data_IF_703701328781
#
_entry.id   IF_703701328781
#
_cell.length_a   1.000
_cell.length_b   1.000
_cell.length_c   1.000
_cell.angle_alpha   90.00
_cell.angle_beta   90.00
_cell.angle_gamma   90.00
#
_symmetry.space_group_name_H-M   'P 1'
#
loop_
_entity.id
_entity.type
_entity.pdbx_description
1 polymer ?
#
# COMPACT_ATOMS: atom_id res chain seq x y z
N UNK A 1 19.44 -0.77 71.42
CA UNK A 1 20.67 0.04 70.71
C UNK A 1 21.28 -0.49 69.53
N UNK A 2 21.32 -0.14 67.94
CA UNK A 2 21.67 -0.66 67.14
C UNK A 2 21.65 -2.45 66.41
N UNK A 3 20.68 -2.22 65.51
CA UNK A 3 20.73 -2.14 63.75
C UNK A 3 21.14 -3.52 63.43
N UNK A 4 20.62 -3.93 62.39
CA UNK A 4 20.36 -3.84 60.93
C UNK A 4 21.45 -4.85 60.30
N UNK A 5 20.96 -5.91 59.31
CA UNK A 5 21.10 -6.37 58.17
C UNK A 5 21.83 -7.96 58.31
N UNK A 6 21.49 -8.75 57.45
CA UNK A 6 21.87 -8.73 55.77
C UNK A 6 20.05 -9.68 55.49
N UNK A 7 19.26 -9.13 54.74
CA UNK A 7 18.62 -9.94 53.95
C UNK A 7 19.26 -9.27 52.57
N UNK A 8 19.04 -10.19 51.64
CA UNK A 8 19.25 -9.91 49.92
C UNK A 8 20.45 -9.06 49.83
N UNK A 9 21.00 -10.03 49.00
CA UNK A 9 22.02 -9.75 47.89
C UNK A 9 22.51 -10.73 47.04
N UNK A 10 21.38 -10.95 45.91
CA UNK A 10 21.42 -11.74 44.95
C UNK A 10 20.69 -12.31 43.60
N UNK A 11 19.60 -10.93 43.65
CA UNK A 11 18.56 -11.17 42.49
C UNK A 11 18.36 -9.47 41.99
N UNK A 12 19.54 -8.93 40.91
CA UNK A 12 19.31 -7.90 39.92
C UNK A 12 20.19 -7.82 38.90
N UNK A 13 20.33 -8.86 38.11
CA UNK A 13 21.07 -8.48 37.40
C UNK A 13 20.74 -9.51 35.46
N UNK A 14 19.54 -9.44 35.60
CA UNK A 14 18.75 -9.83 34.34
C UNK A 14 17.91 -9.30 33.96
N UNK A 15 17.49 -7.84 34.52
CA UNK A 15 16.77 -7.22 33.51
C UNK A 15 17.35 -6.04 33.05
N UNK A 16 18.30 -6.25 32.11
CA UNK A 16 18.66 -5.53 31.28
C UNK A 16 18.53 -5.62 30.05
N UNK A 17 17.26 -5.04 29.62
CA UNK A 17 16.35 -4.74 28.49
C UNK A 17 16.87 -5.84 27.26
N UNK A 18 15.89 -6.54 27.10
CA UNK A 18 15.57 -7.15 25.60
C UNK A 18 14.69 -5.72 25.07
N UNK A 19 15.05 -4.86 25.10
CA UNK A 19 14.32 -3.61 24.25
C UNK A 19 15.01 -3.97 22.65
N UNK A 20 14.96 -5.24 22.09
CA UNK A 20 14.67 -5.68 20.90
C UNK A 20 14.51 -4.24 19.85
N UNK A 21 15.76 -3.74 19.21
CA UNK A 21 15.37 -2.37 18.42
C UNK A 21 14.44 -3.40 16.99
N UNK A 22 12.98 -2.69 16.77
CA UNK A 22 12.18 -3.34 15.84
C UNK A 22 12.75 -2.90 14.46
N UNK A 23 13.03 -3.96 13.89
CA UNK A 23 13.94 -3.59 12.36
C UNK A 23 12.61 -3.12 11.48
N UNK A 24 11.48 -2.80 12.01
CA UNK A 24 10.25 -2.22 11.01
C UNK A 24 9.88 -1.07 11.30
N UNK A 25 9.49 -0.21 10.66
CA UNK A 25 9.10 1.01 10.58
C UNK A 25 7.35 0.64 9.61
N UNK A 26 6.52 2.07 10.51
CA UNK A 26 5.27 1.52 10.13
C UNK A 26 4.71 3.17 10.20
N UNK A 27 3.84 3.35 9.25
CA UNK A 27 3.10 4.28 8.70
C UNK A 27 1.62 4.37 8.80
N UNK A 28 1.06 5.16 9.02
CA UNK A 28 -0.39 5.42 9.34
C UNK A 28 -1.37 6.87 8.68
N UNK A 29 -1.34 7.11 7.63
CA UNK A 29 -1.95 7.98 6.70
C UNK A 29 -3.51 7.98 6.36
N UNK A 30 -4.11 8.87 6.17
CA UNK A 30 -5.04 9.19 4.75
C UNK A 30 -4.46 9.84 4.00
N UNK A 31 -5.28 9.01 2.82
CA UNK A 31 -4.66 9.81 1.52
C UNK A 31 -5.85 9.91 0.67
N UNK A 32 -5.49 10.86 -0.25
CA UNK A 32 -6.25 11.38 -1.01
C UNK A 32 -6.85 10.97 -2.34
N UNK A 33 -8.16 10.58 -2.52
CA UNK A 33 -8.15 9.74 -3.68
C UNK A 33 -8.54 10.28 -4.36
N UNK A 34 -8.73 10.79 -5.59
CA UNK A 34 -9.39 11.36 -7.41
C UNK A 34 -9.80 9.90 -8.09
N UNK A 35 -11.75 10.48 -7.58
CA UNK A 35 -12.47 9.49 -8.37
C UNK A 35 -12.32 9.86 -9.61
N UNK A 36 -12.92 8.66 -10.29
CA UNK A 36 -13.04 8.46 -11.63
C UNK A 36 -14.75 9.96 -12.20
N UNK A 37 -15.27 10.07 -10.75
CA UNK A 37 -16.86 10.74 -11.30
C UNK A 37 -16.27 12.58 -10.69
N UNK A 38 -14.93 12.48 -10.24
CA UNK A 38 -14.17 14.13 -10.27
C UNK A 38 -14.34 14.25 -8.52
N UNK A 39 -15.08 13.67 -7.85
CA UNK A 39 -14.93 13.98 -6.61
C UNK A 39 -13.55 13.00 -6.04
N UNK A 40 -13.03 14.15 -4.80
CA UNK A 40 -12.04 13.43 -4.29
C UNK A 40 -12.90 13.25 -2.44
N UNK A 41 -11.95 11.82 -2.38
CA UNK A 41 -12.57 11.17 -0.76
C UNK A 41 -10.95 10.87 -0.36
N UNK A 42 -11.20 10.41 1.28
CA UNK A 42 -10.28 10.60 2.21
C UNK A 42 -10.26 8.48 2.44
N UNK A 43 -9.49 7.66 1.82
CA UNK A 43 -9.16 6.69 2.23
C UNK A 43 -7.83 6.02 3.28
N UNK A 44 -8.50 5.19 4.48
CA UNK A 44 -7.14 4.77 5.27
C UNK A 44 -6.34 3.83 5.21
N UNK A 45 -5.20 4.47 5.26
CA UNK A 45 -3.59 3.67 4.96
C UNK A 45 -2.70 3.38 5.63
N UNK A 46 -2.29 2.17 5.55
CA UNK A 46 -1.03 1.36 6.75
C UNK A 46 -0.54 1.24 5.95
N UNK A 47 1.23 0.88 6.44
CA UNK A 47 2.18 0.31 5.60
C UNK A 47 3.17 -0.12 6.64
N UNK A 48 3.77 -0.69 6.54
CA UNK A 48 4.55 -1.24 7.23
C UNK A 48 5.87 -2.05 5.99
N UNK A 49 7.48 -1.03 6.11
CA UNK A 49 8.64 -1.46 5.95
C UNK A 49 9.36 -2.15 6.71
N UNK A 50 10.37 -2.67 6.07
CA UNK A 50 12.10 -2.79 7.12
C UNK A 50 12.98 -2.15 7.16
N UNK A 51 13.46 -1.91 8.10
CA UNK A 51 14.27 -0.66 8.41
C UNK A 51 15.74 -1.35 7.41
N UNK A 52 16.44 -0.46 6.79
CA UNK A 52 17.36 -0.61 6.13
C UNK A 52 18.81 -0.44 6.81
N UNK A 53 19.74 -0.87 7.05
CA UNK A 53 20.74 -0.96 7.86
C UNK A 53 21.76 0.27 7.53
N UNK A 54 22.67 0.19 8.46
CA UNK A 54 23.64 1.20 7.74
C UNK A 54 24.69 0.63 6.98
N UNK A 55 24.75 1.69 5.99
CA UNK A 55 25.26 2.98 6.14
C UNK A 55 23.77 3.55 5.35
N UNK A 56 23.20 3.49 4.44
CA UNK A 56 22.17 4.00 4.02
C UNK A 56 20.75 3.73 4.73
N UNK A 57 20.55 5.06 5.23
CA UNK A 57 18.94 5.15 6.27
C UNK A 57 17.91 5.45 5.57
N UNK A 58 17.88 4.53 3.99
CA UNK A 58 16.36 4.24 3.46
C UNK A 58 15.78 3.26 4.00
N UNK A 59 14.32 4.08 3.38
CA UNK A 59 13.06 2.37 3.65
C UNK A 59 13.45 1.08 3.23
N UNK A 60 13.39 0.25 3.80
CA UNK A 60 14.05 -1.00 3.34
C UNK A 60 12.54 -1.86 2.76
N UNK A 61 12.36 -2.85 2.32
CA UNK A 61 11.09 -3.45 1.44
C UNK A 61 9.56 -2.93 2.17
N UNK A 62 8.44 -2.86 1.42
CA UNK A 62 7.51 -3.13 2.45
C UNK A 62 7.30 -4.28 2.55
N UNK A 63 7.19 -4.90 3.82
CA UNK A 63 6.76 -6.01 4.32
C UNK A 63 4.83 -6.25 4.95
N UNK A 64 3.88 -5.14 4.73
CA UNK A 64 2.36 -5.24 4.48
C UNK A 64 1.85 -3.76 4.08
N UNK A 65 1.29 -3.89 3.75
CA UNK A 65 0.10 -2.69 3.30
C UNK A 65 -1.28 -3.06 3.45
N UNK A 66 -2.21 -2.07 3.98
CA UNK A 66 -3.75 -1.78 4.01
C UNK A 66 -4.01 -1.05 3.76
N UNK A 67 -5.25 -0.79 2.95
CA UNK A 67 -6.55 0.18 2.56
C UNK A 67 -7.67 0.25 3.40
N UNK A 68 -8.46 0.71 3.90
CA UNK A 68 -9.77 1.01 4.46
C UNK A 68 -10.64 1.74 3.92
N UNK A 69 -11.65 1.74 3.60
CA UNK A 69 -12.74 2.58 3.38
C UNK A 69 -14.15 2.38 4.41
N UNK A 70 -14.48 2.89 4.91
CA UNK A 70 -15.68 2.63 5.94
C UNK A 70 -16.75 2.82 5.38
N UNK A 71 -17.43 4.19 4.86
CA UNK A 71 -18.63 3.73 4.46
C UNK A 71 -19.06 2.96 3.01
N UNK A 72 -18.40 2.39 2.59
CA UNK A 72 -18.72 1.22 1.73
C UNK A 72 -18.00 -0.67 2.07
N UNK A 73 -17.36 -0.18 3.65
CA UNK A 73 -17.32 -1.62 4.28
C UNK A 73 -15.86 -2.10 3.56
N UNK A 74 -14.39 -1.53 2.34
CA UNK A 74 -14.06 -1.50 2.33
C UNK A 74 -12.79 -2.07 2.90
N UNK A 75 -12.04 -3.42 3.11
CA UNK A 75 -10.76 -3.25 3.77
C UNK A 75 -9.83 -4.41 3.07
N UNK A 76 -9.02 -4.21 2.87
CA UNK A 76 -7.85 -5.15 1.89
C UNK A 76 -6.58 -4.54 2.51
N UNK A 77 -6.07 -5.66 2.57
CA UNK A 77 -4.84 -5.58 3.00
C UNK A 77 -3.65 -6.94 2.06
N UNK A 78 -2.58 -6.99 2.23
CA UNK A 78 -1.58 -7.96 2.23
C UNK A 78 -0.08 -7.86 2.43
N UNK A 79 0.04 -9.12 3.04
CA UNK A 79 1.51 -9.27 3.57
C UNK A 79 2.80 -9.57 2.81
N UNK A 80 3.73 -9.59 2.80
CA UNK A 80 4.80 -10.13 1.84
C UNK A 80 5.02 -11.41 1.46
N UNK A 81 4.61 -11.67 0.76
CA UNK A 81 4.83 -13.16 -0.40
C UNK A 81 6.60 -12.98 -0.59
N UNK A 82 6.91 -14.15 -1.43
CA UNK A 82 7.92 -14.62 -2.27
C UNK A 82 8.08 -13.35 -3.50
N UNK A 83 6.79 -12.78 -3.56
CA UNK A 83 7.33 -12.31 -4.80
C UNK A 83 6.77 -10.23 -4.20
N UNK A 84 7.22 -10.14 -2.66
CA UNK A 84 6.65 -8.74 -2.15
C UNK A 84 5.64 -8.70 -2.10
N UNK A 85 5.25 -7.40 -1.14
CA UNK A 85 3.71 -6.68 -1.75
C UNK A 85 3.73 -6.27 -2.71
N UNK A 86 2.12 -6.41 -3.24
CA UNK A 86 1.28 -5.96 -4.09
C UNK A 86 1.52 -4.21 -3.95
N UNK A 87 1.74 -3.61 -5.46
CA UNK A 87 1.75 -1.93 -5.42
C UNK A 87 0.40 -1.36 -5.56
N UNK A 88 -0.80 -1.11 -4.67
CA UNK A 88 -1.79 -0.57 -4.82
C UNK A 88 -1.85 0.73 -5.88
N UNK A 89 -2.64 0.67 -7.14
CA UNK A 89 -2.30 1.32 -8.17
C UNK A 89 -3.92 2.25 -8.49
N UNK A 90 -4.82 1.61 -7.78
CA UNK A 90 -6.09 2.47 -8.46
C UNK A 90 -7.32 2.14 -6.94
N UNK A 91 -7.93 3.22 -6.86
CA UNK A 91 -9.22 2.86 -5.94
C UNK A 91 -10.30 3.67 -6.74
N UNK A 92 -11.64 3.21 -7.04
CA UNK A 92 -12.82 3.87 -7.34
C UNK A 92 -13.71 3.90 -7.17
N UNK A 93 -14.81 4.47 -7.23
CA UNK A 93 -16.26 3.70 -6.86
C UNK A 93 -17.02 4.37 -8.02
N UNK A 94 -17.72 3.13 -8.35
CA UNK A 94 -18.35 3.20 -9.78
C UNK A 94 -19.49 2.47 -9.43
N UNK A 95 -20.80 3.01 -9.80
CA UNK A 95 -22.08 2.23 -9.51
C UNK A 95 -22.43 2.06 -8.60
N UNK A 96 -22.05 2.49 -7.15
CA UNK A 96 -22.05 2.34 -5.66
C UNK A 96 -20.88 1.31 -5.28
N UNK A 97 -20.16 0.32 -6.35
CA UNK A 97 -19.17 -0.48 -6.22
C UNK A 97 -17.58 -0.21 -5.93
N UNK A 98 -17.26 -0.20 -4.92
CA UNK A 98 -16.06 -0.12 -4.51
C UNK A 98 -15.09 -1.13 -5.36
N UNK A 99 -13.55 -0.51 -5.95
CA UNK A 99 -12.90 -1.13 -6.88
C UNK A 99 -11.45 -0.98 -6.27
N UNK A 100 -10.64 -2.04 -6.74
CA UNK A 100 -8.97 -1.36 -6.17
C UNK A 100 -8.27 -3.07 -7.26
N UNK A 101 -7.60 -1.75 -7.84
CA UNK A 101 -6.66 -2.43 -8.59
C UNK A 101 -4.76 -2.26 -7.77
N UNK A 102 -4.33 -3.75 -7.92
CA UNK A 102 -3.25 -3.92 -7.40
C UNK A 102 -1.90 -4.24 -8.37
N UNK A 103 -0.81 -4.26 -8.65
CA UNK A 103 0.31 -4.45 -9.95
C UNK A 103 0.35 -5.65 -8.83
N UNK A 104 0.10 -6.77 -9.87
CA UNK A 104 0.57 -8.27 -9.26
C UNK A 104 1.88 -8.44 -9.39
N UNK A 105 2.97 -8.58 -8.01
CA UNK A 105 4.62 -9.22 -8.05
C UNK A 105 4.32 -10.12 -8.95
N UNK A 106 5.39 -10.39 -9.64
CA UNK A 106 5.48 -11.62 -10.27
C UNK A 106 6.20 -11.81 -11.62
N UNK A 107 6.59 -13.17 -12.08
CA UNK A 107 7.04 -13.23 -13.67
C UNK A 107 5.90 -13.02 -14.49
N UNK A 108 6.00 -12.22 -15.51
CA UNK A 108 4.92 -11.96 -16.74
C UNK A 108 4.49 -13.34 -17.63
N UNK A 109 5.03 -14.03 -17.90
CA UNK A 109 5.00 -14.97 -18.67
C UNK A 109 4.42 -16.03 -17.39
N UNK A 110 4.53 -16.23 -16.02
CA UNK A 110 3.23 -16.99 -15.48
C UNK A 110 2.15 -16.67 -15.34
N UNK A 111 2.13 -15.29 -14.85
CA UNK A 111 0.70 -15.10 -15.06
C UNK A 111 0.14 -14.97 -15.98
N UNK A 112 0.67 -15.34 -17.19
CA UNK A 112 -0.09 -14.85 -18.63
C UNK A 112 -0.59 -16.49 -18.94
N UNK A 113 -0.08 -17.35 -18.54
CA UNK A 113 -0.91 -18.69 -18.56
C UNK A 113 -2.38 -18.66 -18.45
N UNK A 114 -3.00 -19.32 -19.27
CA UNK A 114 -4.39 -18.85 -19.28
C UNK A 114 -5.58 -17.77 -19.91
N UNK A 115 -4.34 -16.37 -19.60
CA UNK A 115 -4.90 -15.17 -19.66
C UNK A 115 -5.46 -14.65 -20.94
N UNK A 116 -6.30 -14.22 -21.55
CA UNK A 116 -6.27 -13.38 -22.95
C UNK A 116 -5.13 -12.62 -22.92
N UNK A 117 -4.81 -12.09 -24.29
CA UNK A 117 -4.19 -11.21 -24.36
C UNK A 117 -4.42 -9.98 -24.51
N UNK A 118 -3.99 -9.05 -24.15
CA UNK A 118 -3.98 -7.73 -23.59
C UNK A 118 -4.30 -7.50 -21.82
N UNK A 119 -4.51 -8.65 -21.26
CA UNK A 119 -3.91 -8.73 -20.06
C UNK A 119 -3.06 -7.97 -19.31
N UNK A 120 -3.50 -7.21 -18.53
CA UNK A 120 -2.59 -6.67 -18.01
C UNK A 120 -1.89 -6.88 -16.17
N UNK A 121 -0.85 -6.89 -16.10
CA UNK A 121 -0.19 -7.88 -14.96
C UNK A 121 -1.21 -7.06 -13.47
N UNK A 122 -1.88 -7.40 -13.27
CA UNK A 122 -2.86 -6.61 -12.17
C UNK A 122 -3.64 -7.98 -11.71
N UNK A 123 -4.32 -7.91 -10.28
CA UNK A 123 -5.52 -8.15 -9.57
C UNK A 123 -6.04 -6.70 -9.37
N UNK A 124 -7.97 -7.11 -9.40
CA UNK A 124 -8.67 -6.10 -9.38
C UNK A 124 -9.46 -6.80 -8.41
N UNK A 125 -9.73 -6.18 -7.09
CA UNK A 125 -11.00 -6.24 -6.01
C UNK A 125 -11.97 -5.53 -6.31
N UNK A 126 -13.46 -5.91 -6.42
CA UNK A 126 -14.75 -5.30 -6.24
C UNK A 126 -15.09 -5.65 -4.57
N UNK A 127 -15.58 -4.66 -4.34
CA UNK A 127 -16.72 -4.39 -2.93
C UNK A 127 -18.05 -4.19 -3.36
N UNK A 128 -18.88 -5.28 -3.48
CA UNK A 128 -20.49 -5.06 -4.13
C UNK A 128 -20.98 -5.58 -2.52
N UNK A 129 -22.16 -4.33 -2.05
CA UNK A 129 -22.38 -4.77 -0.68
C UNK A 129 -21.76 -5.15 0.48
N UNK A 130 -20.85 -4.74 0.50
CA UNK A 130 -19.55 -5.12 1.52
C UNK A 130 -19.11 -6.26 1.72
N UNK A 131 -18.73 -7.01 0.34
CA UNK A 131 -18.13 -8.38 0.71
C UNK A 131 -17.06 -7.93 -0.94
N UNK A 132 -16.03 -8.32 -0.37
CA UNK A 132 -14.19 -8.06 -1.00
C UNK A 132 -14.93 -9.50 -2.34
N UNK A 133 -14.88 -9.40 -3.22
CA UNK A 133 -14.26 -11.21 -4.47
C UNK A 133 -13.07 -9.94 -5.19
N UNK A 134 -12.07 -10.88 -5.62
CA UNK A 134 -11.40 -10.59 -6.88
C UNK A 134 -12.22 -10.90 -8.15
N UNK A 135 -11.73 -10.55 -9.08
CA UNK A 135 -12.91 -10.55 -10.31
C UNK A 135 -12.17 -10.75 -11.22
N UNK A 136 -12.32 -11.01 -12.35
CA UNK A 136 -11.45 -10.86 -13.73
C UNK A 136 -11.29 -8.97 -14.47
N UNK A 137 -10.33 -8.99 -14.80
CA UNK A 137 -10.27 -7.61 -15.07
C UNK A 137 -10.73 -7.50 -16.25
N UNK A 138 -11.18 -8.19 -17.11
CA UNK A 138 -12.26 -7.77 -18.39
C UNK A 138 -13.30 -7.72 -17.95
N UNK A 139 -14.12 -8.00 -16.82
CA UNK A 139 -15.41 -7.28 -16.04
C UNK A 139 -15.52 -6.29 -14.96
N UNK A 140 -14.14 -5.60 -14.81
CA UNK A 140 -13.86 -4.78 -14.44
C UNK A 140 -13.85 -3.51 -15.31
N UNK A 141 -14.34 -2.02 -14.23
CA UNK A 141 -14.42 -0.89 -15.40
C UNK A 141 -13.28 -0.02 -15.06
N UNK A 142 -12.37 -1.09 -15.46
CA UNK A 142 -10.83 -0.91 -15.87
C UNK A 142 -10.71 0.73 -16.63
N UNK A 143 -11.14 1.01 -17.72
CA UNK A 143 -10.85 1.91 -18.35
C UNK A 143 -11.71 3.35 -17.87
N UNK A 144 -12.48 3.57 -16.93
CA UNK A 144 -12.71 4.37 -16.30
C UNK A 144 -11.69 4.90 -15.66
N UNK A 145 -11.07 4.28 -14.73
CA UNK A 145 -10.21 4.53 -13.67
C UNK A 145 -8.73 5.00 -13.62
N UNK A 146 -8.18 5.75 -12.69
CA UNK A 146 -7.04 6.28 -12.94
C UNK A 146 -6.13 5.94 -11.92
N UNK A 147 -4.77 6.28 -12.20
CA UNK A 147 -3.95 5.91 -11.14
C UNK A 147 -3.56 6.83 -10.29
N UNK A 148 -4.46 6.51 -9.17
CA UNK A 148 -4.76 7.68 -8.04
C UNK A 148 -4.44 7.24 -6.29
N UNK A 149 -3.55 5.96 -6.48
CA UNK A 149 -2.61 5.51 -5.18
C UNK A 149 -1.14 6.03 -5.20
N UNK A 150 -0.61 6.47 -4.27
CA UNK A 150 1.12 6.80 -4.09
C UNK A 150 1.23 5.52 -4.28
N UNK A 151 0.27 3.82 -4.18
CA UNK A 151 1.16 2.46 -3.65
C UNK A 151 2.18 2.42 -2.83
N UNK A 152 3.47 2.15 -3.20
CA UNK A 152 4.43 1.99 -2.43
C UNK A 152 5.56 3.21 -2.69
N UNK A 153 5.34 4.02 -3.25
CA UNK A 153 6.10 5.27 -3.04
C UNK A 153 5.62 6.44 -1.85
N UNK A 154 4.74 5.76 -1.04
CA UNK A 154 4.39 6.60 -0.08
C UNK A 154 5.67 7.05 1.17
N UNK A 155 6.38 5.61 0.83
CA UNK A 155 7.59 5.91 1.73
C UNK A 155 8.30 7.08 1.94
N UNK A 156 8.72 7.46 0.67
CA UNK A 156 9.50 8.46 0.00
C UNK A 156 8.65 9.79 0.56
N UNK A 157 7.93 10.29 1.03
CA UNK A 157 7.71 11.05 1.90
C UNK A 157 7.23 10.82 3.49
N UNK A 158 8.07 9.62 3.70
CA UNK A 158 7.92 9.79 5.25
C UNK A 158 9.08 10.27 5.60
N UNK A 159 9.12 10.88 6.96
CA UNK A 159 10.14 11.64 7.22
C UNK A 159 10.46 10.90 8.92
N UNK A 160 12.06 10.86 9.61
CA UNK A 160 11.91 9.86 10.98
C UNK A 160 11.61 11.05 12.02
N UNK A 161 11.50 12.60 11.71
CA UNK A 161 11.29 13.29 12.97
C UNK A 161 9.46 14.27 12.53
N UNK A 162 8.96 13.26 11.54
CA UNK A 162 7.66 14.08 11.85
C UNK A 162 6.93 13.10 10.68
N UNK A 163 5.88 12.67 11.47
CA UNK A 163 4.75 11.38 11.32
C UNK A 163 3.86 12.02 10.16
N UNK A 164 4.29 11.42 9.08
CA UNK A 164 2.71 11.78 7.52
C UNK A 164 1.66 11.00 8.41
N UNK A 165 0.65 12.00 8.31
CA UNK A 165 -0.66 11.15 8.11
C UNK A 165 -1.65 12.12 7.88
N UNK A 166 -1.25 12.92 6.77
CA UNK A 166 -2.16 12.81 5.82
C UNK A 166 -1.26 12.78 4.50
N UNK A 167 -1.68 12.49 3.06
CA UNK A 167 -0.94 12.42 1.70
C UNK A 167 -2.17 13.15 0.84
N UNK A 168 -2.07 14.48 0.49
CA UNK A 168 -3.06 14.89 -0.68
C UNK A 168 -2.57 14.44 -2.05
N UNK A 169 -3.70 14.65 -2.84
CA UNK A 169 -3.44 14.87 -4.36
C UNK A 169 -2.30 14.84 -4.50
N UNK A 170 -1.71 16.38 -4.51
CA UNK A 170 -0.59 16.93 -5.16
C UNK A 170 0.71 16.31 -4.54
N UNK A 171 0.42 15.45 -3.58
CA UNK A 171 1.88 14.06 -2.95
C UNK A 171 1.91 13.20 -3.67
N UNK A 172 1.09 12.45 -3.91
CA UNK A 172 0.27 11.75 -5.07
C UNK A 172 0.61 11.91 -6.17
N UNK A 173 0.28 12.76 -6.68
CA UNK A 173 0.80 13.39 -8.30
C UNK A 173 1.87 13.53 -8.45
N UNK A 174 3.08 14.15 -7.54
CA UNK A 174 4.28 14.02 -7.42
C UNK A 174 5.06 13.03 -7.31
N UNK A 175 4.35 11.57 -7.09
CA UNK A 175 5.06 10.87 -6.44
C UNK A 175 5.16 9.35 -7.71
N UNK A 176 3.67 9.76 -8.31
CA UNK A 176 3.27 9.09 -9.30
C UNK A 176 3.43 9.77 -10.56
N UNK A 177 3.98 11.12 -10.68
CA UNK A 177 4.38 11.05 -12.31
C UNK A 177 2.33 11.84 -12.90
N UNK A 178 1.64 11.82 -11.84
CA UNK A 178 0.38 12.32 -12.47
C UNK A 178 -0.27 13.86 -12.48
N UNK A 179 -1.08 14.23 -12.99
CA UNK A 179 -0.97 15.57 -13.29
C UNK A 179 -1.73 15.95 -11.62
N UNK A 180 -0.99 17.14 -11.65
CA UNK A 180 -1.61 17.97 -10.10
C UNK A 180 -3.52 18.28 -10.34
N UNK A 181 -3.03 18.51 -11.42
CA UNK A 181 -4.74 19.29 -12.62
C UNK A 181 -5.43 18.35 -13.36
N UNK A 182 -6.84 18.77 -13.17
CA UNK A 182 -7.16 17.46 -13.86
C UNK A 182 -7.34 16.02 -13.69
N UNK A 183 -8.33 14.98 -14.17
CA UNK A 183 -8.47 13.98 -14.01
C UNK A 183 -7.26 12.76 -13.76
N UNK A 184 -6.91 11.97 -12.90
CA UNK A 184 -5.28 11.29 -13.24
C UNK A 184 -5.31 10.48 -14.40
N UNK A 185 -4.36 10.21 -14.80
CA UNK A 185 -4.05 9.30 -16.41
C UNK A 185 -4.56 8.21 -16.34
N UNK A 186 -5.42 7.50 -17.34
CA UNK A 186 -6.26 6.20 -17.41
C UNK A 186 -5.09 4.92 -16.63
N UNK A 187 -5.92 3.57 -16.66
CA UNK A 187 -4.97 2.54 -16.43
C UNK A 187 -4.22 2.30 -17.81
N UNK A 188 -5.21 2.40 -18.93
CA UNK A 188 -4.28 1.85 -20.11
C UNK A 188 -3.52 2.87 -20.45
N UNK A 189 -3.37 4.40 -20.17
CA UNK A 189 -2.11 4.89 -20.56
C UNK A 189 -1.37 4.83 -20.03
N UNK A 190 -1.38 4.49 -18.44
CA UNK A 190 0.12 3.65 -17.22
C UNK A 190 0.65 2.39 -18.00
N UNK A 191 -0.62 1.23 -18.58
CA UNK A 191 0.61 0.50 -19.22
C UNK A 191 0.39 0.46 -20.58
N UNK A 192 0.42 1.88 -21.28
CA UNK A 192 0.74 1.74 -22.66
C UNK A 192 2.73 1.58 -22.61
N UNK A 193 2.86 2.45 -21.83
CA UNK A 193 4.60 2.86 -21.69
C UNK A 193 5.25 1.66 -20.95
N UNK A 194 4.43 0.57 -20.77
CA UNK A 194 5.26 -0.58 -20.00
C UNK A 194 4.41 -2.06 -20.76
N UNK A 195 4.48 -1.63 -21.56
CA UNK A 195 4.24 -3.24 -22.72
C UNK A 195 4.41 -4.60 -22.07
N UNK A 196 5.82 -4.39 -21.32
CA UNK A 196 6.34 -5.07 -20.50
C UNK A 196 5.58 -6.16 -19.29
N UNK A 197 4.12 -5.78 -18.92
CA UNK A 197 3.00 -6.09 -18.09
C UNK A 197 2.11 -6.64 -18.04
N UNK A 198 2.39 -6.08 -20.23
CA UNK A 198 0.74 -6.84 -20.73
C UNK A 198 1.23 -8.24 -21.15
N UNK A 199 0.48 -9.56 -21.11
CA UNK A 199 0.32 -10.11 -21.73
C UNK A 199 -0.11 -10.34 -23.36
N UNK A 200 0.47 -11.00 -24.14
CA UNK A 200 1.09 -11.12 -25.61
C UNK A 200 -0.26 -11.96 -26.11
#
# INVERSE_FOLDING_TARGET
MMRRRWTMFGMLLTAATLAGCSNKEEMRWKEQVWLSDGQRIDVDRYSVALKSGFPNSTDGPPVYQEISYAPLGVHWSAKSGTKGVPEMLSFDIIDGDAYLIVVTSGDLEEFCVGKPAGSYLISVYRWHNRTMQEIDQHEAPIARMGINLSGTHNWGLRHADKPVTYISWDDIAFMTDQPSEGPPDSIEKFFKIRKYLICS
#
